data_IF_078502250365
#
_entry.id   IF_078502250365
#
_cell.length_a   1.000
_cell.length_b   1.000
_cell.length_c   1.000
_cell.angle_alpha   90.00
_cell.angle_beta   90.00
_cell.angle_gamma   90.00
#
_symmetry.space_group_name_H-M   'P 1'
#
loop_
_entity.id
_entity.type
_entity.pdbx_description
1 polymer ?
#
# COMPACT_ATOMS: atom_id res chain seq x y z
N UNK A 1 0.74 -16.54 -9.65
CA UNK A 1 0.19 -15.40 -10.42
C UNK A 1 -0.02 -14.07 -9.23
N UNK A 2 1.56 -13.29 -9.40
CA UNK A 2 1.72 -12.80 -8.59
C UNK A 2 1.13 -10.89 -9.08
N UNK A 3 0.91 -10.45 -7.30
CA UNK A 3 0.28 -9.39 -7.20
C UNK A 3 1.28 -8.30 -7.47
N UNK A 4 1.37 -7.67 -8.56
CA UNK A 4 2.02 -5.86 -8.99
C UNK A 4 2.02 -5.14 -8.67
N UNK A 5 0.65 -4.46 -8.61
CA UNK A 5 -0.13 -3.36 -8.36
C UNK A 5 -0.97 -3.40 -6.93
N UNK A 6 -0.76 -2.51 -5.82
CA UNK A 6 -1.96 -2.44 -4.63
C UNK A 6 -2.47 -0.49 -5.50
N UNK A 7 -3.76 -0.46 -6.05
CA UNK A 7 -4.55 0.46 -6.22
C UNK A 7 -4.90 0.94 -4.90
N UNK A 8 -5.41 2.54 -5.28
CA UNK A 8 -6.21 2.73 -3.68
C UNK A 8 -6.59 3.45 -4.62
N UNK A 9 -7.68 3.56 -4.16
CA UNK A 9 -8.98 4.29 -4.37
C UNK A 9 -9.45 5.53 -3.42
N UNK A 10 -10.14 6.54 -3.38
CA UNK A 10 -10.25 7.67 -2.85
C UNK A 10 -9.38 7.51 -1.67
N UNK A 11 -8.51 8.54 -1.65
CA UNK A 11 -7.77 9.06 -0.78
C UNK A 11 -7.97 9.81 0.05
N UNK A 12 -9.50 10.35 -0.07
CA UNK A 12 -9.51 11.00 1.09
C UNK A 12 -10.63 9.62 2.09
N UNK A 13 -10.44 8.96 2.02
CA UNK A 13 -10.73 7.31 2.52
C UNK A 13 -9.75 6.73 3.76
N UNK A 14 -8.62 6.80 3.03
CA UNK A 14 -7.56 5.98 3.30
C UNK A 14 -6.40 7.32 4.23
N UNK A 15 -6.54 7.82 5.09
CA UNK A 15 -5.37 8.70 6.23
C UNK A 15 -4.21 7.97 5.59
N UNK A 16 -3.10 8.80 6.62
CA UNK A 16 -1.60 8.75 6.15
C UNK A 16 -1.55 7.66 7.29
N UNK A 17 -2.58 7.60 8.39
CA UNK A 17 -2.41 6.18 9.27
C UNK A 17 -2.59 5.70 8.77
N UNK A 18 -3.80 5.09 7.92
CA UNK A 18 -4.38 4.32 6.80
C UNK A 18 -3.17 3.41 6.14
N UNK A 19 -2.64 4.52 5.80
CA UNK A 19 -1.29 3.72 4.49
C UNK A 19 -0.23 3.01 5.59
N UNK A 20 -0.11 3.81 6.63
CA UNK A 20 1.15 3.40 7.41
C UNK A 20 0.55 1.61 8.21
N UNK A 21 -0.72 1.61 8.14
CA UNK A 21 -1.11 -0.07 8.26
C UNK A 21 -1.24 -0.66 7.16
N UNK A 22 -1.42 -0.15 6.03
CA UNK A 22 -1.27 -0.93 4.94
C UNK A 22 0.11 -1.31 5.04
N UNK A 23 1.00 -0.45 4.94
CA UNK A 23 2.15 -0.62 4.28
C UNK A 23 2.89 -1.87 5.49
N UNK A 24 2.49 -1.72 7.01
CA UNK A 24 2.82 -2.33 8.09
C UNK A 24 2.72 -3.57 7.68
N UNK A 25 1.32 -3.92 7.36
CA UNK A 25 0.47 -5.26 7.03
C UNK A 25 1.17 -6.18 5.62
N UNK A 26 1.63 -5.36 4.61
CA UNK A 26 2.11 -6.09 3.57
C UNK A 26 3.69 -6.50 4.12
N UNK A 27 3.90 -5.48 4.78
CA UNK A 27 5.53 -5.92 5.29
C UNK A 27 5.61 -7.18 6.37
N UNK A 28 4.45 -7.73 7.00
CA UNK A 28 4.20 -8.57 7.70
C UNK A 28 4.19 -9.99 7.04
N UNK A 29 2.93 -9.77 5.35
CA UNK A 29 2.19 -10.58 4.89
C UNK A 29 3.49 -11.33 4.04
N UNK A 30 4.54 -10.55 3.55
CA UNK A 30 6.12 -10.78 2.69
C UNK A 30 6.86 -10.76 3.47
N UNK A 31 7.57 -11.90 4.21
CA UNK A 31 8.60 -11.61 4.73
C UNK A 31 10.18 -11.74 4.35
N UNK A 32 10.30 -11.79 3.11
CA UNK A 32 11.28 -12.03 2.16
C UNK A 32 11.79 -10.14 2.19
N UNK A 33 10.87 -9.33 2.10
CA UNK A 33 11.11 -7.94 1.50
C UNK A 33 10.19 -7.54 2.95
N UNK A 34 10.22 -7.39 3.86
CA UNK A 34 9.93 -6.81 5.07
C UNK A 34 10.52 -5.42 5.27
N UNK A 35 11.28 -4.83 4.76
CA UNK A 35 11.72 -3.71 4.97
C UNK A 35 11.85 -2.53 3.85
N UNK A 36 11.33 -3.70 2.80
CA UNK A 36 10.37 -2.44 1.79
C UNK A 36 9.34 -2.15 1.69
N UNK A 37 9.22 -1.03 1.31
CA UNK A 37 7.60 -0.45 1.34
C UNK A 37 6.67 -1.22 0.33
N UNK A 38 5.83 -1.01 1.09
CA UNK A 38 4.56 -1.33 0.89
C UNK A 38 4.35 -3.21 0.28
N UNK A 39 5.73 -3.82 0.45
CA UNK A 39 6.18 -4.66 0.26
C UNK A 39 6.57 -5.33 -1.10
N UNK A 40 7.27 -4.31 -2.00
CA UNK A 40 7.42 -4.12 -3.40
C UNK A 40 6.84 -3.72 -4.24
N UNK A 41 5.16 -3.89 -3.50
CA UNK A 41 4.31 -3.48 -4.37
C UNK A 41 4.40 -2.31 -5.07
N UNK A 42 4.11 -1.58 -6.37
CA UNK A 42 3.99 -0.52 -7.36
C UNK A 42 2.59 -0.11 -6.55
N UNK A 43 2.13 1.40 -5.86
CA UNK A 43 1.63 2.02 -5.26
C UNK A 43 0.88 2.65 -6.61
N UNK A 44 -0.65 2.64 -6.61
CA UNK A 44 -1.26 3.44 -7.73
C UNK A 44 -2.14 4.20 -6.34
N UNK A 45 -2.01 5.89 -6.41
CA UNK A 45 -3.42 6.04 -5.49
C UNK A 45 -4.36 6.94 -6.80
N UNK A 46 -5.63 6.60 -6.49
CA UNK A 46 -6.34 7.48 -7.45
C UNK A 46 -7.20 8.35 -6.58
N UNK A 47 -8.07 8.99 -7.46
CA UNK A 47 -8.65 9.77 -6.52
C UNK A 47 -8.75 11.26 -6.82
N UNK A 48 -9.63 12.61 -6.35
CA UNK A 48 -9.88 13.53 -6.37
C UNK A 48 -8.95 14.16 -4.77
N UNK A 49 -7.76 15.16 -5.13
CA UNK A 49 -6.96 15.75 -4.30
C UNK A 49 -7.30 17.33 -3.54
N UNK A 50 -8.22 17.65 -4.66
CA UNK A 50 -9.12 19.28 -3.70
C UNK A 50 -10.02 19.30 -2.69
#
# INVERSE_FOLDING_TARGET
KDVKYLIINEKSIVSLIGLAYVNKRLRKAIPNIANEWFGRLSVLLCGDFF
#
